data_IF_766048298414
#
_entry.id   IF_766048298414
#
_cell.length_a   1.000
_cell.length_b   1.000
_cell.length_c   1.000
_cell.angle_alpha   90.00
_cell.angle_beta   90.00
_cell.angle_gamma   90.00
#
_symmetry.space_group_name_H-M   'P 1'
#
loop_
_entity.id
_entity.type
_entity.pdbx_description
1 polymer ?
#
# COMPACT_ATOMS: atom_id res chain seq x y z
N UNK A 1 4.86 -20.12 10.79
CA UNK A 1 3.36 -20.03 11.08
C UNK A 1 3.18 -18.80 9.92
N UNK A 2 2.44 -18.82 9.07
CA UNK A 2 1.52 -18.30 7.81
C UNK A 2 1.72 -16.79 8.29
N UNK A 3 1.32 -16.02 9.39
CA UNK A 3 1.63 -14.48 9.08
C UNK A 3 2.81 -14.22 9.33
N UNK A 4 3.86 -14.58 9.51
CA UNK A 4 5.06 -14.64 9.80
C UNK A 4 6.14 -14.38 8.35
N UNK A 5 5.62 -16.12 7.75
CA UNK A 5 5.56 -15.85 6.33
C UNK A 5 4.91 -14.69 5.35
N UNK A 6 4.12 -14.17 5.16
CA UNK A 6 3.19 -13.16 4.93
C UNK A 6 3.95 -11.59 4.87
N UNK A 7 4.24 -10.99 6.36
CA UNK A 7 5.03 -10.22 7.32
C UNK A 7 6.58 -10.41 6.15
N UNK A 8 6.98 -11.39 6.37
CA UNK A 8 8.63 -11.24 5.36
C UNK A 8 8.58 -11.43 3.98
N UNK A 9 7.81 -11.77 3.66
CA UNK A 9 7.18 -11.93 2.25
C UNK A 9 6.99 -10.31 1.61
N UNK A 10 5.85 -9.75 2.14
CA UNK A 10 5.55 -8.49 2.48
C UNK A 10 6.78 -7.42 2.10
N UNK A 11 7.55 -7.38 3.26
CA UNK A 11 8.52 -6.49 3.59
C UNK A 11 10.19 -7.13 2.45
N UNK A 12 10.05 -7.75 1.97
CA UNK A 12 11.49 -8.30 1.68
C UNK A 12 12.09 -9.00 0.65
N UNK A 13 10.61 -9.77 -0.31
CA UNK A 13 10.62 -10.51 -1.20
C UNK A 13 11.38 -9.98 -2.60
N UNK A 14 12.15 -10.46 -3.19
CA UNK A 14 12.31 -9.50 -4.31
C UNK A 14 11.74 -9.66 -5.52
N UNK A 15 10.52 -10.12 -5.93
CA UNK A 15 9.98 -9.92 -6.56
C UNK A 15 8.51 -9.23 -6.12
N UNK A 16 8.00 -8.38 -6.68
CA UNK A 16 7.22 -7.27 -6.30
C UNK A 16 5.91 -7.51 -6.61
N UNK A 17 5.27 -8.60 -7.15
CA UNK A 17 4.37 -9.36 -7.13
C UNK A 17 4.12 -10.43 -5.68
N UNK A 18 5.21 -10.68 -5.84
CA UNK A 18 5.06 -11.75 -4.57
C UNK A 18 4.57 -10.77 -3.37
N UNK A 19 5.43 -9.82 -3.21
CA UNK A 19 4.97 -8.53 -2.16
C UNK A 19 3.57 -7.70 -2.54
N UNK A 20 3.11 -7.91 -3.46
CA UNK A 20 1.78 -7.61 -3.65
C UNK A 20 0.84 -8.14 -2.84
N UNK A 21 1.04 -9.58 -3.72
CA UNK A 21 -0.05 -10.69 -3.14
C UNK A 21 0.51 -10.92 -1.46
N UNK A 22 1.27 -10.71 -0.47
CA UNK A 22 1.91 -10.89 0.32
C UNK A 22 0.72 -9.89 1.32
N UNK A 23 0.87 -8.54 0.93
CA UNK A 23 0.40 -7.29 1.30
C UNK A 23 -0.88 -7.57 1.55
N UNK A 24 -0.98 -8.15 0.23
CA UNK A 24 -3.37 -7.98 0.25
C UNK A 24 -3.85 -9.27 1.06
N UNK A 25 -3.24 -10.62 0.94
CA UNK A 25 -3.45 -11.28 2.55
C UNK A 25 -3.56 -11.02 3.69
N UNK A 26 -2.20 -10.40 4.24
CA UNK A 26 -2.41 -9.76 5.04
C UNK A 26 -3.42 -8.90 5.36
N UNK A 27 -3.99 -7.94 4.42
CA UNK A 27 -5.19 -6.93 4.74
C UNK A 27 -6.28 -7.73 4.98
N UNK A 28 -6.36 -9.05 3.73
CA UNK A 28 -7.88 -9.66 3.91
C UNK A 28 -7.65 -10.56 5.04
N UNK A 29 -7.02 -10.84 5.64
CA UNK A 29 -6.63 -12.10 6.85
C UNK A 29 -7.06 -11.68 8.54
N UNK A 30 -5.81 -9.79 8.18
CA UNK A 30 -5.70 -9.49 9.64
C UNK A 30 -6.19 -7.79 9.36
N UNK A 31 -7.27 -7.81 9.28
CA UNK A 31 -7.88 -6.14 8.91
C UNK A 31 -8.38 -5.87 10.29
N UNK A 32 -8.46 -6.72 11.40
CA UNK A 32 -9.50 -6.47 12.67
C UNK A 32 -8.51 -6.40 13.02
N UNK A 33 -6.96 -6.55 13.12
CA UNK A 33 -5.49 -6.23 14.07
C UNK A 33 -5.29 -5.19 14.13
N UNK A 34 -4.67 -4.31 15.27
CA UNK A 34 -4.41 -2.88 15.14
C UNK A 34 -3.31 -2.65 14.70
N UNK A 35 -2.01 -3.73 14.88
CA UNK A 35 -0.96 -3.55 13.95
C UNK A 35 -0.78 -3.18 12.18
N UNK A 36 -2.06 -3.86 11.81
CA UNK A 36 -2.13 -3.42 10.18
C UNK A 36 -1.70 -2.39 9.45
N UNK A 37 -2.87 -1.38 10.28
CA UNK A 37 -2.63 -0.25 9.88
C UNK A 37 -0.98 0.55 9.83
N UNK A 38 -0.41 0.43 10.30
CA UNK A 38 0.95 0.82 11.06
C UNK A 38 1.94 -0.27 9.86
N UNK A 39 1.48 -1.50 9.40
CA UNK A 39 2.34 -2.41 8.75
C UNK A 39 2.02 -1.42 7.08
N UNK A 40 0.51 -1.16 6.62
CA UNK A 40 0.25 -0.55 5.62
C UNK A 40 0.71 0.33 5.12
N UNK A 41 0.78 1.24 6.23
CA UNK A 41 1.38 2.86 6.13
C UNK A 41 3.17 2.74 5.40
N UNK A 42 3.53 1.61 6.45
CA UNK A 42 5.21 2.28 6.25
C UNK A 42 5.22 1.20 5.05
N UNK A 43 4.69 0.32 4.46
CA UNK A 43 4.35 -0.12 3.15
C UNK A 43 3.87 1.01 1.92
N UNK A 44 3.04 2.00 2.53
CA UNK A 44 3.22 3.30 1.56
C UNK A 44 4.49 3.90 1.11
N UNK A 45 5.30 3.69 2.34
CA UNK A 45 6.48 5.06 2.55
C UNK A 45 7.96 4.16 1.66
N UNK A 46 8.20 2.94 2.33
CA UNK A 46 9.45 2.55 1.72
C UNK A 46 9.34 1.41 1.32
N UNK A 47 8.43 0.69 0.64
CA UNK A 47 8.23 -0.38 -0.03
C UNK A 47 9.41 0.58 -1.49
N UNK A 48 10.34 -0.21 -2.05
CA UNK A 48 11.27 -0.44 -3.02
C UNK A 48 10.43 -0.99 -4.55
N UNK A 49 9.85 0.24 -5.17
CA UNK A 49 9.33 -0.30 -6.41
C UNK A 49 9.94 1.01 -7.22
N UNK A 50 10.08 -0.37 -8.97
CA UNK A 50 10.43 0.98 -9.75
C UNK A 50 9.83 0.38 -10.99
N UNK A 51 8.41 0.70 -11.93
CA UNK A 51 7.63 0.30 -12.47
C UNK A 51 8.56 0.56 -14.14
N UNK A 52 8.32 -1.02 -14.98
CA UNK A 52 9.19 -1.28 -15.69
C UNK A 52 8.55 -1.04 -16.84
N UNK A 53 6.67 -1.73 -16.53
CA UNK A 53 6.11 -1.77 -17.51
C UNK A 53 4.53 -1.54 -17.01
N UNK A 54 3.82 -1.17 -18.14
CA UNK A 54 2.43 -0.76 -17.54
C UNK A 54 1.71 -0.94 -16.61
N UNK A 55 1.85 -3.04 -16.88
CA UNK A 55 0.74 -3.73 -16.04
C UNK A 55 1.57 -4.22 -14.68
N UNK A 56 2.77 -3.47 -14.62
CA UNK A 56 3.47 -3.74 -13.38
C UNK A 56 2.61 -3.34 -12.23
N UNK A 57 2.50 -4.33 -10.82
CA UNK A 57 1.60 -3.86 -9.90
C UNK A 57 2.13 -3.05 -9.10
N UNK A 58 2.50 -2.35 -8.18
CA UNK A 58 3.15 -1.39 -7.24
C UNK A 58 2.01 -1.84 -6.18
N UNK A 59 3.72 -2.19 -4.80
CA UNK A 59 3.27 -2.81 -3.63
C UNK A 59 2.93 -1.41 -3.01
N UNK A 60 3.29 -0.16 -2.92
CA UNK A 60 2.97 0.92 -1.97
C UNK A 60 1.19 1.69 -2.57
N UNK A 61 0.77 0.84 -3.93
CA UNK A 61 -0.37 1.14 -4.30
C UNK A 61 -1.48 0.06 -3.51
N UNK A 62 -0.98 -1.42 -3.56
CA UNK A 62 -1.65 -2.11 -3.09
C UNK A 62 -1.81 -2.06 -1.47
N UNK A 63 -0.81 -1.41 -0.77
CA UNK A 63 -1.37 -1.14 0.64
C UNK A 63 -2.05 -0.37 0.69
N UNK A 64 -1.86 1.16 -0.10
CA UNK A 64 -2.52 2.34 0.04
C UNK A 64 -4.12 2.10 -0.56
N UNK A 65 -4.47 0.93 -0.99
CA UNK A 65 -6.09 0.68 -1.51
C UNK A 65 -6.63 -0.30 -0.35
N UNK A 66 -5.59 -1.14 0.19
CA UNK A 66 -6.07 -1.37 1.51
C UNK A 66 -6.25 -0.51 2.88
N UNK A 67 -5.45 0.46 2.87
CA UNK A 67 -5.71 1.83 3.83
C UNK A 67 -7.17 2.26 3.62
N UNK A 68 -7.53 2.55 2.29
CA UNK A 68 -8.68 3.23 1.21
C UNK A 68 -9.67 2.43 2.09
N UNK A 69 -9.23 0.88 2.00
CA UNK A 69 -10.79 0.01 1.98
C UNK A 69 -11.07 -0.52 3.44
N UNK A 70 -10.14 -0.47 4.41
CA UNK A 70 -10.15 -0.90 5.78
C UNK A 70 -10.41 0.12 6.52
N UNK A 71 -9.83 1.22 6.37
CA UNK A 71 -9.21 2.22 7.17
C UNK A 71 -9.69 3.99 6.59
N UNK A 72 -10.75 3.51 6.22
CA UNK A 72 -11.16 4.93 5.25
C UNK A 72 -11.63 6.54 5.96
N UNK A 73 -11.52 6.36 7.52
CA UNK A 73 -11.81 6.98 8.18
C UNK A 73 -10.55 7.44 9.13
N UNK A 74 -9.25 7.12 8.98
CA UNK A 74 -8.02 6.85 9.82
C UNK A 74 -7.84 8.12 9.76
N UNK A 75 -7.63 9.49 10.28
CA UNK A 75 -6.78 11.05 10.63
C UNK A 75 -5.90 11.13 9.21
N UNK A 76 -4.84 9.88 9.49
CA UNK A 76 -3.68 10.17 8.24
C UNK A 76 -4.37 9.34 7.11
N UNK A 77 -5.29 9.22 7.02
CA UNK A 77 -5.19 8.43 5.51
C UNK A 77 -5.32 9.56 4.21
N UNK A 78 -5.62 11.06 4.66
CA UNK A 78 -5.75 12.07 3.82
C UNK A 78 -4.75 12.75 3.30
N UNK A 79 -3.68 12.39 5.14
CA UNK A 79 -1.89 13.15 4.26
C UNK A 79 -1.27 11.80 3.68
N UNK A 80 -1.74 10.81 4.00
CA UNK A 80 -0.83 9.72 2.96
C UNK A 80 -1.38 10.15 1.27
N UNK A 81 -2.71 10.40 0.98
CA UNK A 81 -3.18 11.01 -0.31
C UNK A 81 -2.29 11.96 -0.97
N UNK A 82 -2.40 12.72 0.09
CA UNK A 82 -1.61 14.41 -0.86
C UNK A 82 -0.14 13.97 -0.74
N UNK A 83 0.66 13.22 0.08
CA UNK A 83 2.08 12.81 0.29
C UNK A 83 2.40 12.22 -1.06
N UNK A 84 1.58 10.87 -1.28
CA UNK A 84 1.77 10.28 -2.49
C UNK A 84 1.68 10.67 -3.74
N UNK A 85 0.25 11.85 -3.85
CA UNK A 85 -0.39 12.39 -5.19
C UNK A 85 1.05 13.32 -5.14
N UNK A 86 2.03 14.25 -4.53
CA UNK A 86 2.59 14.83 -4.73
C UNK A 86 4.04 14.91 -4.89
N UNK A 87 4.45 13.32 -3.82
CA UNK A 87 5.82 13.21 -4.00
C UNK A 87 6.15 11.94 -4.50
N UNK A 88 5.18 10.68 -4.44
CA UNK A 88 5.26 9.24 -5.00
C UNK A 88 6.61 9.49 -6.30
N UNK A 89 7.25 8.68 -6.36
CA UNK A 89 8.38 8.14 -7.39
C UNK A 89 7.66 7.53 -8.32
N UNK A 90 6.54 7.17 -8.38
CA UNK A 90 5.73 5.93 -9.54
C UNK A 90 4.69 7.27 -10.15
N UNK A 91 4.69 7.67 -10.93
CA UNK A 91 3.83 8.68 -11.83
C UNK A 91 2.37 8.05 -11.72
N UNK A 92 2.04 6.54 -11.70
CA UNK A 92 0.87 5.91 -11.92
C UNK A 92 0.56 6.20 -10.14
N UNK A 93 1.24 5.73 -9.41
CA UNK A 93 0.33 6.03 -7.92
C UNK A 93 0.44 7.32 -7.42
N UNK A 94 0.81 8.64 -8.07
CA UNK A 94 0.71 10.10 -8.03
C UNK A 94 -0.76 9.88 -8.68
N UNK A 95 -0.72 9.45 -9.36
CA UNK A 95 -2.55 9.80 -9.97
C UNK A 95 -3.18 8.76 -9.61
N UNK A 96 -3.43 8.22 -9.24
CA UNK A 96 -4.28 7.57 -8.28
C UNK A 96 -4.63 8.12 -7.33
N UNK A 97 -2.97 8.56 -6.34
CA UNK A 97 -3.88 8.55 -5.08
C UNK A 97 -4.67 10.66 -4.99
N UNK A 98 -4.42 11.30 -5.88
CA UNK A 98 -5.01 12.71 -6.63
C UNK A 98 -5.86 12.64 -6.48
N UNK A 99 -6.57 11.03 -7.58
CA UNK A 99 -8.04 11.20 -7.94
C UNK A 99 -8.96 10.28 -6.84
N UNK A 100 -8.00 9.66 -5.90
CA UNK A 100 -8.63 9.14 -4.37
C UNK A 100 -8.68 10.60 -3.64
N UNK A 101 -7.72 11.53 -3.59
CA UNK A 101 -7.82 12.54 -2.80
C UNK A 101 -9.43 12.98 -3.38
N UNK A 102 -9.46 13.34 -4.57
CA UNK A 102 -10.05 14.06 -5.37
C UNK A 102 -12.03 14.06 -5.23
N UNK A 103 -11.82 12.46 -5.21
CA UNK A 103 -13.36 11.57 -5.28
C UNK A 103 -13.80 11.64 -3.08
N UNK A 104 -12.92 12.13 -2.29
CA UNK A 104 -12.97 11.90 -0.93
C UNK A 104 -13.30 13.64 -0.26
N UNK A 105 -13.74 14.39 -1.25
CA UNK A 105 -14.21 16.06 -1.22
C UNK A 105 -15.59 16.10 -0.65
#
# INVERSE_FOLDING_TARGET
DTLALLQESARCDTDSDVRCTAIEQLAKGWKDQAWLFEFLWDGTFHEPFERKEDWDDNPRQVALNAILEYYPNHSETRSLLQDRAKHDPDPELRKFAKENLESRI
#
